data_IF_779337112056
#
_entry.id   IF_779337112056
#
_cell.length_a   1.000
_cell.length_b   1.000
_cell.length_c   1.000
_cell.angle_alpha   90.00
_cell.angle_beta   90.00
_cell.angle_gamma   90.00
#
_symmetry.space_group_name_H-M   'P 1'
#
loop_
_entity.id
_entity.type
_entity.pdbx_description
1 polymer ?
#
# COMPACT_ATOMS: atom_id res chain seq x y z
N UNK A 1 25.46 6.78 -20.34
CA UNK A 1 25.47 6.94 -19.06
C UNK A 1 25.10 8.14 -18.58
N UNK A 2 24.51 9.06 -18.64
CA UNK A 2 24.12 10.18 -17.66
C UNK A 2 22.90 10.28 -17.16
N UNK A 3 23.62 9.02 -15.81
CA UNK A 3 22.05 9.47 -14.80
C UNK A 3 21.67 10.88 -14.02
N UNK A 4 20.20 10.82 -14.51
CA UNK A 4 19.39 11.57 -14.35
C UNK A 4 19.57 12.19 -12.72
N UNK A 5 20.74 13.06 -12.35
CA UNK A 5 20.87 13.63 -11.24
C UNK A 5 19.74 14.20 -10.46
N UNK A 6 19.11 15.31 -11.43
CA UNK A 6 18.03 15.44 -10.32
C UNK A 6 16.62 14.32 -10.06
N UNK A 7 16.51 13.36 -11.08
CA UNK A 7 15.70 12.28 -10.97
C UNK A 7 16.23 11.26 -9.75
N UNK A 8 17.35 11.05 -9.26
CA UNK A 8 18.25 10.73 -8.30
C UNK A 8 17.77 11.64 -7.21
N UNK A 9 18.00 12.68 -7.05
CA UNK A 9 18.22 13.54 -5.79
C UNK A 9 16.22 13.52 -5.41
N UNK A 10 15.24 13.14 -6.26
CA UNK A 10 14.06 13.56 -6.24
C UNK A 10 13.71 11.98 -5.41
N UNK A 11 14.26 10.70 -5.86
CA UNK A 11 13.77 9.81 -5.80
C UNK A 11 14.18 9.89 -4.04
N UNK A 12 15.29 9.69 -3.61
CA UNK A 12 16.20 9.63 -2.56
C UNK A 12 15.49 10.76 -1.28
N UNK A 13 15.32 12.15 -1.77
CA UNK A 13 14.49 12.27 -1.23
C UNK A 13 13.15 11.91 -0.20
N UNK A 14 12.27 11.95 -1.82
CA UNK A 14 11.24 11.14 -1.25
C UNK A 14 10.98 9.91 -0.18
N UNK A 15 12.19 8.80 -0.36
CA UNK A 15 12.23 7.71 0.24
C UNK A 15 12.62 8.27 1.70
N UNK A 16 13.62 9.43 1.61
CA UNK A 16 14.02 9.96 3.12
C UNK A 16 13.17 10.12 3.52
N UNK A 17 12.00 10.98 3.38
CA UNK A 17 10.31 11.44 3.83
C UNK A 17 9.83 10.47 4.51
N UNK A 18 9.74 9.55 3.36
CA UNK A 18 8.79 8.30 3.50
C UNK A 18 9.04 7.81 4.91
N UNK A 19 10.52 7.58 5.02
CA UNK A 19 11.36 6.99 5.90
C UNK A 19 11.21 7.77 7.22
N UNK A 20 11.31 8.61 6.92
CA UNK A 20 10.95 9.81 8.09
C UNK A 20 10.25 9.81 9.14
N UNK A 21 8.91 9.91 8.16
CA UNK A 21 7.66 9.80 8.50
C UNK A 21 7.43 8.66 9.23
N UNK A 22 7.40 7.45 8.63
CA UNK A 22 7.49 6.10 9.05
C UNK A 22 7.90 5.62 10.53
N UNK A 23 9.25 6.23 10.84
CA UNK A 23 9.82 6.07 11.23
C UNK A 23 8.90 7.01 13.09
N UNK A 24 8.99 8.21 12.70
CA UNK A 24 8.25 9.20 13.75
C UNK A 24 6.84 8.69 13.89
N UNK A 25 5.70 8.16 13.01
CA UNK A 25 5.09 7.60 13.28
C UNK A 25 5.28 6.24 14.36
N UNK A 26 5.71 5.33 14.12
CA UNK A 26 6.70 4.33 14.48
C UNK A 26 7.10 3.93 15.94
N UNK A 27 7.79 5.08 16.59
CA UNK A 27 8.54 6.01 17.66
C UNK A 27 6.97 6.68 18.54
N UNK A 28 6.22 7.07 17.83
CA UNK A 28 5.41 8.00 18.78
C UNK A 28 4.55 7.75 19.59
N UNK A 29 4.28 5.52 19.36
CA UNK A 29 3.11 5.25 19.82
C UNK A 29 3.68 3.61 20.70
N UNK A 30 5.20 3.95 20.78
CA UNK A 30 5.42 2.57 21.46
C UNK A 30 5.16 2.86 22.77
N UNK A 31 4.14 2.25 23.73
CA UNK A 31 3.83 2.45 25.01
C UNK A 31 4.83 0.98 25.26
N UNK A 32 5.16 1.03 26.27
CA UNK A 32 5.99 -0.04 26.62
C UNK A 32 4.92 -0.91 27.56
N UNK A 33 4.26 -2.00 26.97
CA UNK A 33 3.18 -2.59 27.49
C UNK A 33 3.18 -4.50 27.03
N UNK A 34 2.48 -4.77 27.91
CA UNK A 34 3.37 -6.48 27.29
C UNK A 34 2.87 -7.19 26.47
N UNK A 35 3.94 -8.14 26.16
CA UNK A 35 3.77 -8.73 24.93
C UNK A 35 2.72 -9.16 23.73
N UNK A 36 1.55 -9.35 24.81
CA UNK A 36 0.19 -9.05 23.97
C UNK A 36 -0.37 -7.91 23.65
N UNK A 37 -0.66 -7.25 24.16
CA UNK A 37 -0.36 -5.71 23.77
C UNK A 37 0.45 -5.00 22.27
N UNK A 38 1.53 -5.80 22.37
CA UNK A 38 2.28 -5.27 21.61
C UNK A 38 1.89 -5.73 19.93
N UNK A 39 1.43 -7.15 19.53
CA UNK A 39 1.38 -7.71 19.24
C UNK A 39 -0.23 -7.23 18.55
N UNK A 40 -0.96 -6.83 19.26
CA UNK A 40 -2.52 -6.10 18.67
C UNK A 40 -2.20 -4.88 18.23
N UNK A 41 -0.95 -3.66 18.90
CA UNK A 41 -0.79 -2.63 18.41
C UNK A 41 0.05 -2.45 17.14
N UNK A 42 1.16 -3.72 17.10
CA UNK A 42 1.83 -4.02 15.52
C UNK A 42 0.76 -4.65 14.40
N UNK A 43 -0.20 -5.05 14.40
CA UNK A 43 -1.16 -6.06 13.77
C UNK A 43 -2.55 -5.19 13.57
N UNK A 44 -2.79 -4.46 14.74
CA UNK A 44 -4.23 -4.34 14.74
C UNK A 44 -4.33 -2.00 14.73
N UNK A 45 -2.65 -2.10 15.07
CA UNK A 45 -2.92 -0.46 15.72
C UNK A 45 -3.74 -0.03 16.63
N UNK A 46 -3.50 -0.82 17.74
CA UNK A 46 -4.78 -0.95 19.05
C UNK A 46 -6.15 -0.56 18.25
N UNK A 47 -6.92 -0.82 17.30
CA UNK A 47 -7.86 -0.74 16.98
C UNK A 47 -8.66 0.78 17.26
N UNK A 48 -7.77 1.78 17.47
CA UNK A 48 -8.22 3.23 17.27
C UNK A 48 -7.19 4.02 15.70
N UNK A 49 -6.79 3.33 15.01
CA UNK A 49 -7.34 4.15 13.60
C UNK A 49 -8.15 4.59 13.35
N UNK A 50 -8.53 6.10 13.28
CA UNK A 50 -9.40 6.81 12.89
C UNK A 50 -10.19 6.78 11.68
N UNK A 51 -11.29 6.46 11.28
CA UNK A 51 -12.05 6.03 10.37
C UNK A 51 -11.65 6.57 8.90
N UNK A 52 -11.25 8.12 9.29
CA UNK A 52 -10.48 8.75 7.87
C UNK A 52 -9.17 8.21 7.66
N UNK A 53 -8.44 7.77 8.22
CA UNK A 53 -6.89 7.52 8.16
C UNK A 53 -7.05 5.84 7.39
N UNK A 54 -8.17 4.71 8.34
CA UNK A 54 -8.22 3.33 7.79
C UNK A 54 -8.82 3.92 6.58
N UNK A 55 -9.86 4.67 6.16
CA UNK A 55 -10.09 4.88 4.52
C UNK A 55 -9.05 4.93 4.06
N UNK A 56 -8.29 6.08 4.05
CA UNK A 56 -7.08 6.65 3.15
C UNK A 56 -5.93 4.83 2.90
N UNK A 57 -5.80 4.81 4.03
CA UNK A 57 -5.18 3.34 4.03
C UNK A 57 -5.51 1.89 3.19
N UNK A 58 -6.85 1.78 3.33
CA UNK A 58 -7.61 1.01 2.26
C UNK A 58 -7.67 1.51 0.84
N UNK A 59 -7.85 2.49 0.79
CA UNK A 59 -7.49 3.09 -0.85
C UNK A 59 -5.99 3.31 -0.68
N UNK A 60 -4.85 3.34 -0.61
CA UNK A 60 -4.14 3.27 -0.99
C UNK A 60 -3.37 2.27 -1.25
N UNK A 61 -4.02 0.54 -0.37
CA UNK A 61 -3.76 -0.56 -0.44
C UNK A 61 -4.14 -0.88 -2.11
N UNK A 62 -5.04 -0.21 -2.61
CA UNK A 62 -5.80 -1.02 -3.58
C UNK A 62 -5.12 0.30 -4.75
N UNK A 63 -5.06 1.46 -4.45
CA UNK A 63 -4.38 2.38 -5.34
C UNK A 63 -2.59 2.67 -5.69
N UNK A 64 -2.19 1.29 -5.76
CA UNK A 64 -0.92 0.98 -5.83
C UNK A 64 -0.40 1.55 -7.25
N UNK A 65 1.14 1.37 -7.67
CA UNK A 65 1.75 1.36 -8.81
C UNK A 65 1.55 0.88 -9.95
N UNK A 66 1.17 -0.80 -9.85
CA UNK A 66 0.98 -1.63 -10.61
C UNK A 66 -0.70 -0.87 -10.85
N UNK A 67 -1.56 -0.87 -10.10
CA UNK A 67 -3.14 -0.44 -10.30
C UNK A 67 -3.15 0.95 -11.55
N UNK A 68 -1.95 1.93 -10.66
CA UNK A 68 -2.04 3.53 -11.99
C UNK A 68 -1.30 3.10 -13.55
N UNK A 69 -0.67 1.98 -13.24
CA UNK A 69 0.73 2.04 -14.60
C UNK A 69 -0.57 0.97 -15.52
N UNK A 70 -1.05 -0.29 -14.41
CA UNK A 70 -2.27 -0.70 -15.66
C UNK A 70 -3.48 -0.66 -15.96
N UNK A 71 -3.93 0.67 -15.06
CA UNK A 71 -5.08 1.47 -15.93
C UNK A 71 -4.36 2.69 -16.76
N UNK A 72 -3.51 3.05 -16.52
CA UNK A 72 -2.99 3.98 -17.65
C UNK A 72 -3.37 3.13 -18.99
N UNK A 73 -2.16 1.96 -19.16
CA UNK A 73 -2.08 0.96 -20.21
C UNK A 73 -3.35 0.71 -20.97
N UNK A 74 -3.98 0.04 -19.88
CA UNK A 74 -5.26 -0.01 -20.50
C UNK A 74 -6.16 1.01 -20.96
N UNK A 75 -6.24 2.42 -20.42
CA UNK A 75 -7.08 3.42 -21.28
C UNK A 75 -5.97 3.78 -22.12
N UNK A 76 -5.06 3.36 -22.50
CA UNK A 76 -3.86 3.77 -24.01
C UNK A 76 -4.81 3.05 -24.94
N UNK A 77 -4.89 1.83 -24.49
CA UNK A 77 -5.26 0.65 -25.94
C UNK A 77 -6.63 0.70 -25.65
N UNK A 78 -7.44 0.34 -24.94
CA UNK A 78 -9.19 0.25 -25.00
C UNK A 78 -9.88 1.40 -24.73
N UNK A 79 -9.45 2.22 -24.81
CA UNK A 79 -10.32 4.05 -23.96
C UNK A 79 -10.87 3.97 -22.67
N UNK A 80 -11.44 4.85 -22.89
CA UNK A 80 -11.79 5.87 -21.08
C UNK A 80 -13.07 4.54 -20.92
N UNK A 81 -13.68 3.65 -21.53
CA UNK A 81 -14.49 2.27 -21.17
C UNK A 81 -14.04 1.71 -20.54
N UNK A 82 -12.69 1.02 -20.29
CA UNK A 82 -12.48 0.53 -19.03
C UNK A 82 -11.34 0.88 -17.95
N UNK A 83 -12.14 2.58 -17.37
CA UNK A 83 -12.02 3.19 -16.40
C UNK A 83 -13.39 2.84 -15.54
N UNK A 84 -13.60 1.90 -15.65
CA UNK A 84 -15.21 1.67 -14.11
C UNK A 84 -14.69 0.68 -13.26
N UNK A 85 -12.94 0.13 -13.40
CA UNK A 85 -12.49 -0.36 -12.06
C UNK A 85 -12.29 0.02 -10.67
N UNK A 86 -12.58 1.64 -10.90
CA UNK A 86 -12.40 1.98 -9.56
C UNK A 86 -13.60 2.13 -8.74
N UNK A 87 -14.64 2.16 -9.62
CA UNK A 87 -16.02 2.06 -9.45
C UNK A 87 -16.50 1.19 -8.57
N UNK A 88 -16.05 -0.36 -9.39
CA UNK A 88 -16.34 -1.89 -9.07
C UNK A 88 -15.25 -1.96 -7.36
N UNK A 89 -14.27 -1.56 -7.29
CA UNK A 89 -13.42 -1.28 -6.11
C UNK A 89 -13.84 -0.82 -5.05
N UNK A 90 -14.35 0.81 -5.13
CA UNK A 90 -15.26 1.51 -4.53
C UNK A 90 -16.51 1.19 -3.97
N UNK A 91 -17.30 0.49 -4.38
CA UNK A 91 -18.23 -0.61 -4.25
C UNK A 91 -18.05 -1.24 -3.13
N UNK A 92 -17.54 -2.18 -3.93
CA UNK A 92 -16.78 -3.56 -2.95
C UNK A 92 -16.18 -3.54 -1.53
N UNK A 93 -15.40 -2.01 -0.96
CA UNK A 93 -15.19 -1.52 -0.69
C UNK A 93 -15.82 -1.54 0.46
N UNK A 94 -16.71 -0.42 0.46
CA UNK A 94 -17.95 0.03 0.89
C UNK A 94 -18.55 -1.12 1.21
N UNK A 95 -19.38 -1.99 0.45
CA UNK A 95 -20.67 -2.85 0.55
C UNK A 95 -19.39 -3.97 1.74
N UNK A 96 -18.27 -4.42 1.69
CA UNK A 96 -17.50 -4.88 2.42
C UNK A 96 -17.57 -4.67 3.77
N UNK A 97 -16.87 -3.18 4.02
CA UNK A 97 -16.92 -2.89 5.08
C UNK A 97 -18.69 -2.53 6.13
N UNK A 98 -19.45 -2.39 5.37
CA UNK A 98 -20.74 -2.19 5.99
C UNK A 98 -21.48 -3.69 6.50
N UNK A 99 -21.21 -4.67 5.96
CA UNK A 99 -21.54 -6.11 6.12
C UNK A 99 -20.87 -7.19 7.16
N UNK A 100 -19.57 -6.73 6.74
CA UNK A 100 -18.56 -7.26 7.45
C UNK A 100 -17.71 -6.92 8.28
N UNK A 101 -17.24 -5.29 8.32
CA UNK A 101 -16.77 -4.49 9.62
C UNK A 101 -17.25 -4.71 11.22
N UNK A 102 -18.71 -4.44 10.91
CA UNK A 102 -18.84 -4.37 12.23
C UNK A 102 -18.77 -5.95 13.00
N UNK A 103 -19.01 -6.67 12.18
CA UNK A 103 -19.75 -8.76 12.37
C UNK A 103 -17.96 -8.86 13.02
N UNK A 104 -17.18 -8.81 12.01
CA UNK A 104 -15.65 -8.81 12.59
C UNK A 104 -15.23 -7.95 13.60
N UNK A 105 -15.32 -6.81 13.90
CA UNK A 105 -15.39 -5.95 14.77
C UNK A 105 -15.64 -6.65 16.32
N UNK A 106 -16.98 -7.06 16.25
CA UNK A 106 -17.66 -7.94 17.24
C UNK A 106 -17.31 -8.77 17.63
N UNK A 107 -16.71 -9.69 16.84
CA UNK A 107 -15.80 -10.84 17.36
C UNK A 107 -14.35 -11.10 17.62
N UNK A 108 -13.83 -9.86 18.10
CA UNK A 108 -12.16 -9.92 17.94
C UNK A 108 -11.52 -10.43 17.38
N UNK A 109 -12.11 -10.51 15.54
CA UNK A 109 -11.19 -11.18 14.66
C UNK A 109 -10.16 -10.15 14.35
N UNK A 110 -8.73 -11.49 14.15
CA UNK A 110 -7.67 -10.51 14.20
C UNK A 110 -7.19 -10.87 12.61
N UNK A 111 -7.67 -11.95 11.39
CA UNK A 111 -7.45 -12.26 10.14
C UNK A 111 -9.15 -12.27 9.62
N UNK A 112 -8.86 -12.07 8.40
CA UNK A 112 -10.03 -12.86 7.45
C UNK A 112 -10.53 -13.93 7.19
N UNK A 113 -9.27 -14.59 8.05
CA UNK A 113 -9.19 -16.72 7.78
C UNK A 113 -9.78 -17.22 9.65
N UNK A 114 -10.19 -16.27 10.78
CA UNK A 114 -10.69 -16.33 11.90
C UNK A 114 -11.82 -17.14 11.89
N UNK A 115 -13.15 -16.50 11.16
CA UNK A 115 -14.47 -16.88 11.11
C UNK A 115 -14.27 -18.24 10.40
N UNK A 116 -13.54 -18.56 9.56
CA UNK A 116 -13.19 -20.16 8.69
C UNK A 116 -12.65 -20.66 9.97
N UNK A 117 -11.47 -20.13 10.66
CA UNK A 117 -11.16 -21.15 11.32
C UNK A 117 -12.11 -21.33 12.67
N UNK A 118 -13.02 -20.90 12.97
CA UNK A 118 -14.29 -21.12 14.15
C UNK A 118 -15.00 -22.03 13.44
N UNK A 119 -15.35 -21.94 12.23
CA UNK A 119 -16.32 -23.08 11.76
C UNK A 119 -15.93 -24.53 11.31
N UNK A 120 -14.94 -24.58 10.55
CA UNK A 120 -14.16 -25.16 9.99
C UNK A 120 -13.05 -26.61 10.72
N UNK A 121 -12.40 -25.37 12.23
CA UNK A 121 -11.38 -25.93 12.21
C UNK A 121 -10.00 -25.56 12.42
N UNK A 122 -9.25 -25.73 13.36
CA UNK A 122 -8.31 -25.66 12.99
C UNK A 122 -7.39 -26.09 11.86
N UNK A 123 -7.22 -26.94 11.19
CA UNK A 123 -7.04 -28.04 10.03
C UNK A 123 -7.72 -27.63 9.00
N UNK A 124 -8.76 -26.79 8.47
CA UNK A 124 -9.11 -26.17 7.76
C UNK A 124 -8.78 -24.79 7.71
N UNK A 125 -8.62 -23.84 9.16
CA UNK A 125 -7.87 -22.98 8.86
C UNK A 125 -6.70 -22.81 8.82
N UNK A 126 -5.82 -23.42 9.17
CA UNK A 126 -4.07 -23.62 8.28
C UNK A 126 -4.40 -23.92 6.67
N UNK A 127 -4.91 -25.26 6.43
CA UNK A 127 -5.20 -25.53 4.58
C UNK A 127 -5.47 -24.09 3.53
N UNK A 128 -6.60 -23.09 4.37
CA UNK A 128 -7.03 -21.86 3.55
C UNK A 128 -6.10 -21.02 3.99
N UNK A 129 -4.94 -21.03 4.39
CA UNK A 129 -4.35 -19.94 5.02
C UNK A 129 -2.63 -20.00 3.54
N UNK A 130 -2.63 -21.17 3.25
CA UNK A 130 -1.49 -21.44 2.20
C UNK A 130 -2.01 -20.59 1.02
N UNK A 131 -2.94 -20.80 0.22
CA UNK A 131 -3.79 -20.30 -0.56
C UNK A 131 -3.26 -18.41 -0.59
N UNK A 132 -4.04 -18.48 0.42
CA UNK A 132 -4.14 -16.68 0.90
C UNK A 132 -3.11 -16.14 1.02
N UNK A 133 -1.76 -17.19 1.82
CA UNK A 133 -0.53 -16.78 1.76
C UNK A 133 0.57 -16.28 0.36
N UNK A 134 0.55 -17.26 -0.37
CA UNK A 134 0.83 -17.24 -1.61
C UNK A 134 0.21 -16.15 -2.17
N UNK A 135 -1.26 -16.00 -2.49
CA UNK A 135 -1.75 -15.00 -2.92
C UNK A 135 -1.30 -13.74 -2.98
N UNK A 136 -0.97 -12.73 -1.13
CA UNK A 136 -0.68 -11.56 -0.98
C UNK A 136 0.95 -11.61 -1.14
N UNK A 137 1.90 -12.44 -1.43
CA UNK A 137 3.08 -12.71 -1.35
C UNK A 137 3.31 -12.56 -2.95
N UNK A 138 2.83 -13.34 -3.69
CA UNK A 138 2.88 -12.91 -5.84
C UNK A 138 1.74 -11.03 -5.34
N UNK A 139 1.04 -11.15 -5.09
CA UNK A 139 1.02 -9.51 -5.42
C UNK A 139 1.92 -8.56 -4.80
N UNK A 140 2.31 -8.62 -3.05
CA UNK A 140 3.62 -7.78 -2.77
C UNK A 140 4.49 -7.80 -3.90
N UNK A 141 5.03 -9.06 -3.95
CA UNK A 141 6.50 -9.19 -5.43
C UNK A 141 5.48 -8.35 -6.83
N UNK A 142 4.30 -8.79 -6.98
CA UNK A 142 4.29 -7.98 -8.58
C UNK A 142 4.50 -6.17 -8.22
N UNK A 143 3.86 -5.43 -7.11
CA UNK A 143 3.73 -4.31 -6.78
C UNK A 143 5.04 -3.81 -6.67
N UNK A 144 6.07 -4.63 -6.06
CA UNK A 144 7.51 -4.46 -5.72
C UNK A 144 8.10 -4.29 -7.12
N UNK A 145 7.90 -5.32 -8.07
CA UNK A 145 8.58 -5.79 -9.24
C UNK A 145 8.38 -3.89 -10.07
N UNK A 146 6.76 -3.67 -10.22
CA UNK A 146 6.35 -2.32 -10.85
C UNK A 146 6.89 -1.30 -10.25
N UNK A 147 7.32 -1.19 -9.10
CA UNK A 147 7.80 0.37 -8.29
C UNK A 147 9.60 0.55 -8.90
N UNK A 148 10.48 -1.20 -8.62
CA UNK A 148 11.40 -1.07 -9.32
C UNK A 148 11.57 -0.56 -10.82
N UNK A 149 10.85 -1.09 -11.62
CA UNK A 149 10.56 -0.82 -13.05
C UNK A 149 10.47 1.24 -12.96
N UNK A 150 9.70 1.30 -12.03
CA UNK A 150 9.15 2.82 -12.35
C UNK A 150 10.90 3.65 -12.16
N UNK A 151 11.10 3.12 -11.00
CA UNK A 151 12.73 3.65 -10.71
C UNK A 151 13.78 3.00 -11.49
N UNK A 152 13.77 2.29 -12.17
CA UNK A 152 14.72 2.40 -13.19
C UNK A 152 14.33 2.85 -14.28
N UNK A 153 13.38 3.68 -14.49
CA UNK A 153 13.44 4.36 -16.03
C UNK A 153 13.51 5.72 -15.44
N UNK A 154 13.22 5.88 -14.09
CA UNK A 154 13.81 7.61 -13.93
C UNK A 154 15.34 7.88 -13.44
N UNK A 155 16.34 6.67 -13.03
CA UNK A 155 17.21 6.86 -12.68
C UNK A 155 18.67 6.30 -13.99
N UNK A 156 17.87 5.52 -14.86
CA UNK A 156 18.27 4.71 -16.03
C UNK A 156 19.69 4.05 -15.38
N UNK A 157 19.16 3.36 -14.22
CA UNK A 157 19.54 2.19 -13.81
C UNK A 157 19.76 1.03 -13.96
N UNK A 158 19.98 -0.22 -14.23
CA UNK A 158 19.78 -1.51 -14.24
C UNK A 158 18.50 -2.10 -13.57
N UNK A 159 17.66 -2.85 -13.68
CA UNK A 159 16.12 -2.84 -13.54
C UNK A 159 16.14 -4.33 -12.17
N UNK A 160 17.13 -4.38 -12.30
CA UNK A 160 17.05 -5.68 -10.89
C UNK A 160 17.79 -5.20 -9.51
N UNK A 161 18.69 -4.24 -9.78
CA UNK A 161 19.26 -3.57 -8.54
C UNK A 161 18.07 -2.43 -8.37
N UNK A 162 17.28 -2.05 -9.28
CA UNK A 162 16.34 -0.58 -8.75
C UNK A 162 15.10 -1.45 -7.83
N UNK A 163 14.95 -2.76 -8.61
CA UNK A 163 14.10 -4.27 -7.39
C UNK A 163 14.23 -3.98 -6.19
N UNK A 164 15.50 -4.40 -6.11
CA UNK A 164 15.91 -4.91 -4.81
C UNK A 164 16.33 -3.64 -3.86
N UNK A 165 16.94 -2.32 -4.44
CA UNK A 165 16.84 -1.38 -3.46
C UNK A 165 15.69 -1.14 -3.32
N UNK A 166 14.63 -1.10 -3.82
CA UNK A 166 13.16 -0.38 -3.60
C UNK A 166 11.88 -1.19 -2.38
N UNK A 167 12.16 -2.77 -2.86
CA UNK A 167 12.07 -3.69 -2.01
C UNK A 167 12.84 -3.58 -0.27
N UNK A 168 14.00 -3.54 -0.48
CA UNK A 168 14.91 -3.54 0.92
C UNK A 168 14.35 -2.32 1.45
N UNK A 169 13.98 -1.03 1.10
CA UNK A 169 13.65 0.24 1.83
C UNK A 169 12.29 -0.24 2.13
N UNK A 170 11.47 -1.01 1.05
CA UNK A 170 10.11 -0.94 1.66
C UNK A 170 9.69 -2.00 3.23
N UNK A 171 10.66 -3.01 2.94
CA UNK A 171 10.83 -3.88 4.40
C UNK A 171 11.32 -3.43 5.49
N UNK A 172 12.33 -2.11 5.11
CA UNK A 172 13.07 -1.37 6.54
C UNK A 172 11.98 -0.84 7.16
N UNK A 173 10.90 0.23 6.60
CA UNK A 173 10.31 0.82 7.38
C UNK A 173 9.31 0.25 7.25
N UNK A 174 8.48 -0.96 7.08
CA UNK A 174 7.20 -1.90 6.94
C UNK A 174 7.75 -2.37 8.26
N UNK A 175 8.86 -3.05 9.18
CA UNK A 175 8.96 -4.20 10.01
C UNK A 175 9.51 -3.51 10.58
N UNK A 176 10.13 -2.10 10.94
CA UNK A 176 10.09 -1.33 11.81
C UNK A 176 8.81 -0.31 12.52
N UNK A 177 8.17 0.04 11.92
CA UNK A 177 6.96 0.82 11.68
C UNK A 177 5.71 0.26 12.29
N UNK A 178 5.06 -0.92 11.98
CA UNK A 178 4.28 -1.69 12.00
C UNK A 178 2.99 -1.31 11.15
N UNK A 179 1.48 -1.88 11.63
CA UNK A 179 0.64 -1.13 10.59
C UNK A 179 0.22 0.86 10.94
N UNK A 180 0.52 1.38 12.51
CA UNK A 180 0.79 2.84 12.05
C UNK A 180 1.84 3.29 11.31
N UNK A 181 3.00 2.87 10.90
CA UNK A 181 3.60 3.76 10.14
C UNK A 181 2.83 3.52 8.74
N UNK A 182 2.67 2.50 8.15
CA UNK A 182 2.32 2.24 7.26
C UNK A 182 1.12 2.58 6.57
N UNK A 183 0.10 3.30 7.73
CA UNK A 183 -1.25 4.01 7.78
C UNK A 183 -0.90 5.55 7.49
N UNK A 184 -0.03 6.28 8.27
CA UNK A 184 0.20 7.77 8.01
C UNK A 184 1.36 7.81 6.50
N UNK A 185 2.26 6.88 6.67
CA UNK A 185 2.50 6.78 4.98
C UNK A 185 2.26 6.89 3.72
N UNK A 186 0.74 6.12 3.89
CA UNK A 186 -0.25 5.77 2.89
C UNK A 186 -0.86 7.16 2.68
N UNK A 187 -1.22 7.74 3.64
CA UNK A 187 -1.92 8.62 3.56
C UNK A 187 -0.94 10.03 2.85
N UNK A 188 0.27 9.88 3.26
CA UNK A 188 1.25 10.67 2.56
C UNK A 188 1.37 10.39 1.22
N UNK A 189 1.71 9.61 1.09
CA UNK A 189 1.54 9.09 -0.43
C UNK A 189 0.71 9.02 -1.72
N UNK A 190 -0.85 8.73 -1.03
CA UNK A 190 -1.72 8.98 -1.89
C UNK A 190 -1.84 10.60 -2.01
N UNK A 191 -1.96 11.24 -0.94
CA UNK A 191 -1.80 12.82 -1.71
C UNK A 191 -0.57 13.06 -2.41
N UNK A 192 0.54 12.53 -2.68
CA UNK A 192 1.28 12.79 -3.40
C UNK A 192 1.28 12.25 -4.88
N UNK A 193 0.39 11.36 -4.72
CA UNK A 193 -0.49 10.45 -6.25
C UNK A 193 -0.86 11.66 -6.82
N UNK A 194 -2.14 11.76 -5.69
CA UNK A 194 -2.92 13.01 -6.17
C UNK A 194 -2.48 14.06 -7.02
N UNK A 195 -1.70 14.93 -6.18
CA UNK A 195 -0.96 16.30 -6.93
C UNK A 195 -0.28 15.86 -8.11
N UNK A 196 0.38 14.80 -8.04
CA UNK A 196 1.18 14.10 -9.52
C UNK A 196 0.48 14.57 -10.74
N UNK A 197 -0.68 13.20 -10.37
CA UNK A 197 -2.03 13.02 -11.43
C UNK A 197 -2.22 14.09 -11.88
N UNK A 198 -2.54 15.17 -11.38
CA UNK A 198 -3.61 16.29 -11.36
C UNK A 198 -2.48 17.29 -11.65
N UNK A 199 -1.20 17.58 -11.57
CA UNK A 199 -0.32 18.06 -12.03
C UNK A 199 0.08 17.40 -13.82
N UNK A 200 0.28 16.59 -14.00
CA UNK A 200 0.98 15.57 -15.32
C UNK A 200 -0.15 16.16 -16.27
N UNK A 201 -1.38 16.13 -16.57
CA UNK A 201 -2.34 16.75 -17.46
C UNK A 201 -2.58 17.89 -17.70
N UNK A 202 -2.34 18.81 -16.61
CA UNK A 202 -2.14 20.05 -16.51
C UNK A 202 -0.99 21.05 -17.16
N UNK A 203 -0.24 20.02 -17.23
CA UNK A 203 1.39 20.70 -18.27
C UNK A 203 1.17 19.79 -20.03
N UNK A 204 0.49 19.03 -19.97
CA UNK A 204 -0.83 18.75 -21.36
C UNK A 204 -1.30 20.15 -21.95
N UNK A 205 -2.27 20.56 -21.23
CA UNK A 205 -3.50 21.61 -20.95
C UNK A 205 -2.77 23.22 -21.12
N UNK A 206 -1.97 23.27 -20.32
CA UNK A 206 -1.03 24.81 -20.53
C UNK A 206 0.05 24.59 -21.24
N UNK A 207 0.15 24.68 -22.71
CA UNK A 207 1.46 24.99 -23.50
C UNK A 207 1.90 25.91 -22.68
N UNK A 208 3.37 25.43 -21.92
CA UNK A 208 3.63 26.99 -21.96
C UNK A 208 4.48 27.71 -23.02
N UNK A 209 3.43 29.15 -23.28
CA UNK A 209 4.33 29.77 -24.42
C UNK A 209 5.57 30.58 -24.11
#
# INVERSE_FOLDING_TARGET
>A
MTTNIAGVISVVFFYIIILAVGIWAGRKKKTPGSDLEESEEVMLAGRNIGMFVGIFTMTATWVGGGYINGTAEALYNHGMVWCQAPFGYAMSLVIGGLFFANKMREEGYVTMLDPFQDLFGSRMGGLLFIPALCGEVFWSAAILAALGATVSVIIDMDNNTSIILSACIALFYTLFGGLYSVAYTDVIQLFCIFIGLVSHPLSFILPFN
#
